data_IF_734574331346
#
_entry.id   IF_734574331346
#
_cell.length_a   1.000
_cell.length_b   1.000
_cell.length_c   1.000
_cell.angle_alpha   90.00
_cell.angle_beta   90.00
_cell.angle_gamma   90.00
#
_symmetry.space_group_name_H-M   'P 1'
#
loop_
_entity.id
_entity.type
_entity.pdbx_description
1 polymer ?
#
# COMPACT_ATOMS: atom_id res chain seq x y z
N UNK A 1 -17.79 4.35 -3.56
CA UNK A 1 -16.62 3.95 -3.56
C UNK A 1 -16.09 4.64 -4.89
N UNK A 2 -14.82 5.67 -4.50
CA UNK A 2 -13.93 6.53 -5.21
C UNK A 2 -12.71 5.09 -5.86
N UNK A 3 -13.04 4.69 -6.90
CA UNK A 3 -11.80 4.13 -7.76
C UNK A 3 -10.80 4.69 -8.02
N UNK A 4 -9.86 4.72 -7.42
CA UNK A 4 -8.51 5.38 -8.28
C UNK A 4 -7.50 4.56 -8.58
N UNK A 5 -6.30 5.03 -9.06
CA UNK A 5 -5.20 4.09 -9.32
C UNK A 5 -4.13 3.89 -7.86
N UNK A 6 -4.57 4.47 -7.01
CA UNK A 6 -3.99 4.35 -5.73
C UNK A 6 -4.80 3.08 -5.44
N UNK A 7 -6.31 3.10 -4.92
CA UNK A 7 -6.80 1.78 -4.22
C UNK A 7 -6.92 0.60 -5.20
N UNK A 8 -6.86 0.65 -6.26
CA UNK A 8 -6.37 -0.64 -7.01
C UNK A 8 -5.73 -1.20 -6.91
N UNK A 9 -4.22 -0.42 -6.93
CA UNK A 9 -2.60 -1.23 -6.53
C UNK A 9 -2.67 -1.15 -5.17
N UNK A 10 -3.28 -0.40 -4.64
CA UNK A 10 -3.68 -1.07 -2.72
C UNK A 10 -4.16 -2.43 -2.28
N UNK A 11 -4.99 -2.69 -2.84
CA UNK A 11 -6.29 -3.66 -3.37
C UNK A 11 -5.05 -4.87 -3.82
N UNK A 12 -4.91 -4.79 -5.37
CA UNK A 12 -3.77 -6.02 -5.81
C UNK A 12 -3.11 -6.16 -4.60
N UNK A 13 -1.73 -5.19 -4.55
CA UNK A 13 -0.88 -5.60 -3.94
C UNK A 13 -1.28 -6.12 -2.33
N UNK A 14 -2.10 -6.12 -1.37
CA UNK A 14 -2.73 -6.88 -0.23
C UNK A 14 -3.02 -8.00 -0.96
N UNK A 15 -4.19 -8.22 -1.71
CA UNK A 15 -4.82 -9.79 -1.76
C UNK A 15 -3.50 -10.26 -2.47
N UNK A 16 -2.13 -10.37 -3.24
CA UNK A 16 -1.30 -10.69 -3.69
C UNK A 16 -0.70 -11.20 -2.15
N UNK A 17 -0.13 -9.98 -1.21
CA UNK A 17 0.61 -10.80 -0.11
C UNK A 17 -0.39 -11.98 0.90
N UNK A 18 -1.93 -11.25 0.66
CA UNK A 18 -2.54 -12.88 1.50
C UNK A 18 -2.17 -14.39 0.73
N UNK A 19 -2.44 -14.28 -0.53
CA UNK A 19 -2.38 -14.96 -1.44
C UNK A 19 -1.04 -15.86 -0.99
N UNK A 20 0.38 -14.73 -0.77
CA UNK A 20 1.49 -15.57 -1.12
C UNK A 20 2.05 -15.93 0.35
N UNK A 21 0.93 -15.77 1.77
CA UNK A 21 1.36 -16.29 2.92
C UNK A 21 1.30 -17.31 3.16
N UNK A 22 2.73 -18.13 3.20
CA UNK A 22 2.48 -20.31 2.97
C UNK A 22 2.00 -20.31 4.58
N UNK A 23 1.00 -19.68 5.24
CA UNK A 23 1.06 -19.78 6.37
C UNK A 23 -1.04 -20.51 6.09
N UNK A 24 -0.86 -21.53 6.86
CA UNK A 24 -2.69 -21.52 7.23
C UNK A 24 -3.36 -20.83 7.83
N UNK A 25 -3.41 -19.53 7.63
CA UNK A 25 -4.44 -18.61 8.13
C UNK A 25 -5.65 -18.87 8.76
N UNK A 26 -6.45 -18.91 9.43
CA UNK A 26 -8.29 -19.09 9.61
C UNK A 26 -8.68 -18.49 8.76
N UNK A 27 -9.91 -18.97 7.64
CA UNK A 27 -10.71 -17.67 6.92
C UNK A 27 -11.05 -16.68 7.65
N UNK A 28 -11.35 -16.48 9.07
CA UNK A 28 -12.11 -16.29 9.71
C UNK A 28 -11.47 -14.76 10.26
N UNK A 29 -9.96 -15.04 10.28
CA UNK A 29 -9.13 -14.45 10.89
C UNK A 29 -9.12 -13.29 10.38
N UNK A 30 -9.28 -11.46 10.19
CA UNK A 30 -9.13 -10.21 10.44
C UNK A 30 -7.78 -9.99 9.80
N UNK A 31 -7.54 -9.24 8.53
CA UNK A 31 -6.67 -8.59 8.07
C UNK A 31 -6.86 -7.23 7.73
N UNK A 32 -5.84 -6.76 8.05
CA UNK A 32 -6.32 -5.08 7.76
C UNK A 32 -5.33 -4.54 6.62
N UNK A 33 -5.95 -3.50 6.06
CA UNK A 33 -4.88 -2.78 5.42
C UNK A 33 -4.93 -0.95 5.58
N UNK A 34 -3.74 -0.62 6.08
CA UNK A 34 -3.51 0.62 6.58
C UNK A 34 -3.07 1.85 5.66
N UNK A 35 -3.44 3.43 5.62
CA UNK A 35 -2.56 4.26 4.62
C UNK A 35 -2.50 5.94 5.23
N UNK A 36 -1.64 6.38 5.70
CA UNK A 36 -1.82 7.81 6.23
C UNK A 36 -2.58 8.52 4.68
N UNK A 37 -3.62 9.36 5.60
CA UNK A 37 -3.73 10.13 4.39
C UNK A 37 -4.01 11.98 5.03
N UNK A 38 -3.49 12.53 3.63
CA UNK A 38 -2.97 14.15 4.50
C UNK A 38 -4.24 14.59 4.13
N UNK A 39 -4.70 15.26 5.32
CA UNK A 39 -6.01 16.09 5.92
C UNK A 39 -5.91 17.96 5.70
N UNK A 40 -5.21 17.65 5.25
CA UNK A 40 -4.56 19.27 5.35
C UNK A 40 -6.22 20.58 4.39
N UNK A 41 -6.48 19.51 3.30
CA UNK A 41 -7.75 19.72 2.42
C UNK A 41 -8.90 19.24 3.22
N UNK A 42 -8.93 18.80 3.97
CA UNK A 42 -10.28 18.46 4.84
C UNK A 42 -10.56 18.73 6.10
N UNK A 43 -9.81 19.86 6.20
CA UNK A 43 -10.43 20.86 7.26
C UNK A 43 -11.26 22.36 7.05
N UNK A 44 -11.69 22.21 7.88
CA UNK A 44 -12.90 23.38 7.88
C UNK A 44 -12.48 24.79 8.98
N UNK A 45 -11.69 25.79 7.93
CA UNK A 45 -11.05 25.96 6.99
C UNK A 45 -9.84 25.12 6.65
N UNK A 46 -9.78 25.13 5.55
CA UNK A 46 -8.30 23.80 5.22
C UNK A 46 -7.06 24.66 5.29
N UNK A 47 -6.26 23.96 5.82
CA UNK A 47 -4.92 24.45 6.34
C UNK A 47 -3.94 24.56 4.67
N UNK A 48 -3.23 25.35 4.42
CA UNK A 48 -2.66 26.02 3.55
C UNK A 48 -0.72 24.85 2.94
N UNK A 49 -1.22 24.58 2.04
CA UNK A 49 -0.60 23.72 1.33
C UNK A 49 1.25 23.87 1.78
N UNK A 50 1.88 24.95 2.83
CA UNK A 50 2.99 24.96 3.08
C UNK A 50 3.01 25.62 4.80
N UNK A 51 1.79 24.53 5.09
CA UNK A 51 1.56 24.22 6.71
C UNK A 51 2.92 23.04 6.60
N UNK A 52 3.76 23.83 7.74
CA UNK A 52 4.99 23.26 8.59
C UNK A 52 4.41 22.13 9.51
N UNK A 53 3.91 20.94 9.62
CA UNK A 53 3.84 20.29 10.95
C UNK A 53 3.12 18.84 10.09
N UNK A 54 2.52 17.97 10.90
CA UNK A 54 1.76 16.98 10.96
C UNK A 54 0.50 17.16 10.43
N UNK A 55 0.04 16.49 9.61
CA UNK A 55 -1.51 16.55 9.28
C UNK A 55 -1.97 14.92 8.86
N UNK A 56 -1.55 14.31 8.95
CA UNK A 56 -2.20 12.82 8.81
C UNK A 56 -3.34 12.24 9.38
N UNK A 57 -4.34 12.05 8.64
CA UNK A 57 -5.04 10.64 9.15
C UNK A 57 -4.72 9.30 8.97
N UNK A 58 -4.84 8.70 9.66
CA UNK A 58 -4.78 7.12 9.64
C UNK A 58 -5.55 5.91 9.12
N UNK A 59 -5.94 6.09 7.91
CA UNK A 59 -6.81 4.70 7.32
C UNK A 59 -6.87 3.90 7.45
N UNK A 60 -8.05 2.90 7.73
CA UNK A 60 -7.91 1.26 7.48
C UNK A 60 -9.20 0.78 7.49
N UNK A 61 -8.90 0.13 6.54
CA UNK A 61 -9.21 -1.37 5.65
C UNK A 61 -9.32 -2.53 6.78
N UNK A 62 -10.43 -3.06 6.73
CA UNK A 62 -10.39 -4.38 7.55
C UNK A 62 -11.09 -5.71 6.28
N UNK A 63 -10.78 -6.73 6.12
CA UNK A 63 -11.41 -7.97 5.68
C UNK A 63 -10.69 -8.65 6.18
N UNK A 64 -11.73 -10.27 5.89
CA UNK A 64 -11.23 -11.04 6.28
C UNK A 64 -10.59 -12.02 5.55
N UNK A 65 -9.46 -12.98 6.36
CA UNK A 65 -8.40 -14.17 5.17
C UNK A 65 -9.06 -15.01 4.23
N UNK A 66 -10.24 -14.91 4.36
CA UNK A 66 -10.79 -16.21 3.96
C UNK A 66 -11.38 -15.25 2.19
N UNK A 67 -11.53 -14.02 2.43
CA UNK A 67 -11.91 -13.09 1.35
C UNK A 67 -11.10 -12.74 0.24
N UNK A 68 -10.36 -12.19 1.29
CA UNK A 68 -8.82 -11.81 0.40
C UNK A 68 -8.64 -13.27 -0.76
N UNK A 69 -8.19 -14.35 -0.20
CA UNK A 69 -8.14 -15.59 -0.82
C UNK A 69 -9.14 -16.50 -1.80
N UNK A 70 -9.98 -15.71 -1.33
CA UNK A 70 -11.59 -16.07 -2.08
C UNK A 70 -11.42 -15.45 -3.63
N UNK A 71 -12.32 -15.61 -4.62
CA UNK A 71 -12.98 -15.17 -5.55
C UNK A 71 -13.97 -13.92 -5.76
N UNK A 72 -14.89 -13.74 -4.33
CA UNK A 72 -16.19 -12.70 -4.57
C UNK A 72 -15.74 -12.23 -3.18
N UNK A 73 -16.43 -10.90 -3.37
CA UNK A 73 -16.70 -9.87 -2.95
C UNK A 73 -16.35 -9.19 -1.62
N UNK A 74 -15.61 -8.42 -1.11
CA UNK A 74 -15.52 -7.62 0.37
C UNK A 74 -16.98 -7.72 1.25
N UNK A 75 -17.15 -7.87 2.54
CA UNK A 75 -17.78 -7.37 3.42
C UNK A 75 -17.37 -7.74 4.83
N UNK A 76 -17.89 -6.49 5.87
CA UNK A 76 -17.80 -6.92 6.99
C UNK A 76 -17.21 -6.99 7.78
N UNK A 77 -17.15 -6.19 9.32
CA UNK A 77 -16.40 -6.09 10.05
C UNK A 77 -16.60 -6.59 10.92
N UNK A 78 -15.03 -6.32 12.11
CA UNK A 78 -14.99 -6.94 13.48
C UNK A 78 -13.74 -7.48 13.76
N UNK A 79 -13.66 -6.43 14.81
CA UNK A 79 -12.38 -6.07 15.55
C UNK A 79 -11.44 -7.28 16.24
N UNK A 80 -10.74 -7.98 16.15
CA UNK A 80 -9.57 -8.49 16.65
C UNK A 80 -8.43 -8.66 16.20
N UNK A 81 -7.39 -9.09 17.13
CA UNK A 81 -6.12 -8.64 16.33
C UNK A 81 -5.18 -9.76 15.28
N UNK A 82 -5.37 -8.87 14.26
CA UNK A 82 -5.28 -9.54 13.17
C UNK A 82 -3.77 -9.08 12.18
N UNK A 83 -3.19 -10.04 11.37
CA UNK A 83 -2.57 -9.01 10.28
C UNK A 83 -2.54 -7.83 9.65
N UNK A 84 -1.82 -7.11 10.24
CA UNK A 84 -1.97 -5.65 9.23
C UNK A 84 -0.60 -5.20 8.84
N UNK A 85 -1.02 -4.64 7.59
CA UNK A 85 0.07 -4.00 6.33
C UNK A 85 -0.66 -2.65 6.47
N UNK A 86 0.90 -1.79 6.05
CA UNK A 86 0.65 -0.97 6.51
C UNK A 86 1.25 0.17 5.22
N UNK A 87 0.94 1.13 4.72
CA UNK A 87 1.26 2.07 3.48
C UNK A 87 2.13 3.45 4.25
N UNK A 88 3.68 3.44 3.95
CA UNK A 88 4.42 4.22 5.31
C UNK A 88 4.75 5.59 3.64
N UNK A 89 4.24 5.45 2.55
CA UNK A 89 3.45 6.73 1.98
C UNK A 89 2.94 6.64 0.53
N UNK A 90 2.75 8.30 0.54
CA UNK A 90 1.73 8.61 -0.42
C UNK A 90 2.17 8.68 -2.03
N UNK A 91 1.72 8.66 -2.89
CA UNK A 91 2.18 9.17 -4.41
C UNK A 91 1.75 10.46 -4.70
N UNK A 92 0.94 10.93 -3.83
CA UNK A 92 1.12 12.78 -4.37
C UNK A 92 2.56 13.20 -3.55
N UNK A 93 2.94 12.84 -2.92
CA UNK A 93 4.82 12.84 -2.54
C UNK A 93 5.39 12.85 -3.42
N UNK A 94 5.79 13.62 -4.86
CA UNK A 94 6.94 13.13 -5.69
C UNK A 94 8.16 13.59 -5.55
N UNK A 95 8.84 12.63 -4.58
CA UNK A 95 10.60 12.71 -4.60
C UNK A 95 11.48 12.33 -5.96
N UNK A 96 10.90 12.12 -6.91
CA UNK A 96 11.38 12.08 -8.20
C UNK A 96 11.95 13.68 -8.60
N UNK A 97 11.54 14.60 -8.26
CA UNK A 97 10.95 15.65 -8.54
C UNK A 97 12.33 17.03 -8.19
N UNK A 98 12.58 15.95 -6.91
CA UNK A 98 14.03 17.00 -5.95
C UNK A 98 15.55 16.65 -7.13
N UNK A 99 15.50 17.93 -7.40
CA UNK A 99 17.03 17.89 -8.40
C UNK A 99 17.80 18.87 -7.34
N UNK A 100 19.15 18.24 -7.12
CA UNK A 100 19.47 19.31 -6.24
C UNK A 100 20.67 20.04 -7.38
N UNK A 101 21.01 19.55 -8.89
CA UNK A 101 21.85 19.91 -9.93
C UNK A 101 22.27 19.22 -10.89
N UNK A 102 21.85 18.19 -9.71
CA UNK A 102 22.68 16.66 -11.05
C UNK A 102 21.66 15.89 -11.34
N UNK A 103 20.63 16.33 -11.71
CA UNK A 103 19.47 15.57 -12.27
C UNK A 103 18.67 14.97 -11.28
N UNK A 104 17.37 14.44 -11.79
CA UNK A 104 16.57 13.63 -11.07
C UNK A 104 16.87 12.09 -10.67
N UNK A 105 16.45 11.74 -9.05
CA UNK A 105 17.05 10.56 -8.78
C UNK A 105 16.67 9.65 -9.08
N UNK A 106 17.42 8.59 -9.38
CA UNK A 106 17.36 6.83 -10.09
C UNK A 106 16.43 6.48 -9.98
N UNK A 107 16.67 6.27 -8.61
CA UNK A 107 16.05 5.26 -7.75
C UNK A 107 15.42 5.60 -6.69
N UNK A 108 14.16 5.09 -6.08
CA UNK A 108 13.75 6.13 -4.64
C UNK A 108 13.51 4.20 -3.52
N UNK A 109 14.24 4.43 -2.94
CA UNK A 109 13.85 3.74 -1.38
C UNK A 109 13.55 4.33 -0.27
N UNK A 110 12.34 3.58 0.57
CA UNK A 110 12.67 4.06 2.26
C UNK A 110 13.04 2.49 2.93
N UNK A 111 13.95 3.26 3.62
CA UNK A 111 14.30 1.93 4.62
C UNK A 111 13.62 1.53 6.20
N UNK A 112 12.81 2.37 5.88
CA UNK A 112 11.36 2.57 7.06
C UNK A 112 10.67 1.17 6.89
N UNK A 113 10.52 0.85 5.58
CA UNK A 113 9.57 -0.31 5.10
C UNK A 113 10.37 -2.04 6.03
N UNK A 114 11.53 -1.84 6.40
CA UNK A 114 12.15 -3.04 7.18
C UNK A 114 11.07 -4.01 8.12
N UNK A 115 10.31 -3.11 8.57
CA UNK A 115 9.18 -3.50 9.63
C UNK A 115 8.46 -4.48 8.30
N UNK A 116 8.33 -5.97 8.41
CA UNK A 116 7.60 -7.00 8.05
C UNK A 116 5.83 -6.56 7.56
N UNK A 117 5.69 -6.11 7.99
CA UNK A 117 4.55 -5.44 7.97
C UNK A 117 3.92 -3.83 7.09
N UNK A 118 5.13 -3.44 6.95
CA UNK A 118 5.01 -1.94 6.05
C UNK A 118 5.40 -2.23 4.59
N UNK A 119 4.83 -1.55 3.37
CA UNK A 119 5.21 -1.51 2.24
C UNK A 119 4.97 0.25 1.73
N UNK A 120 5.69 0.56 1.06
CA UNK A 120 5.66 1.88 0.52
C UNK A 120 4.73 1.84 -1.21
N UNK A 121 4.50 3.17 -1.62
CA UNK A 121 3.85 3.40 -2.85
C UNK A 121 4.15 4.94 -3.03
N UNK A 122 4.46 5.28 -4.52
CA UNK A 122 5.22 6.29 -4.83
C UNK A 122 5.01 6.45 -6.57
N UNK A 123 5.07 7.43 -6.65
CA UNK A 123 4.78 7.75 -8.17
C UNK A 123 5.87 6.56 -9.21
N UNK A 124 5.69 6.61 -10.66
CA UNK A 124 7.07 6.15 -10.78
C UNK A 124 7.69 7.30 -11.66
N UNK A 125 8.82 6.94 -11.90
CA UNK A 125 9.80 7.81 -12.59
C UNK A 125 9.95 8.03 -13.79
N UNK A 126 8.77 6.46 -14.68
CA UNK A 126 9.17 6.57 -16.05
C UNK A 126 8.19 6.73 -16.46
N UNK A 127 7.01 6.70 -16.08
CA UNK A 127 5.34 6.68 -16.82
C UNK A 127 4.73 7.82 -16.12
N UNK A 128 4.00 9.01 -16.55
CA UNK A 128 2.97 9.52 -16.05
C UNK A 128 1.75 8.84 -15.69
N UNK A 129 1.22 8.99 -14.34
CA UNK A 129 0.11 8.24 -14.03
C UNK A 129 0.66 6.47 -13.31
N UNK A 130 1.87 5.91 -13.62
CA UNK A 130 2.58 4.69 -13.14
C UNK A 130 2.90 5.06 -11.62
N UNK A 131 2.40 4.03 -10.89
CA UNK A 131 2.69 3.55 -9.43
C UNK A 131 4.04 2.74 -9.41
N UNK A 132 5.19 2.82 -8.22
CA UNK A 132 5.90 2.21 -8.12
C UNK A 132 5.26 1.76 -6.56
N UNK A 133 5.52 0.25 -6.31
CA UNK A 133 5.55 -0.21 -4.52
C UNK A 133 7.03 -0.80 -4.31
N UNK A 134 7.30 -0.57 -2.65
CA UNK A 134 8.66 -1.19 -2.31
C UNK A 134 7.91 -2.23 -1.40
N UNK A 135 7.91 -3.67 -0.53
CA UNK A 135 8.28 -4.42 -0.44
C UNK A 135 9.45 -4.79 0.43
N UNK A 136 9.84 -4.80 1.76
CA UNK A 136 11.04 -5.53 2.59
C UNK A 136 10.42 -6.85 3.19
N UNK A 137 10.83 -7.97 2.73
CA UNK A 137 10.60 -8.92 3.61
C UNK A 137 11.76 -10.29 2.98
N UNK A 138 11.05 -11.35 3.34
CA UNK A 138 12.67 -12.72 3.58
C UNK A 138 12.22 -12.79 1.98
N UNK A 139 13.56 -13.29 1.87
CA UNK A 139 13.22 -13.93 0.19
C UNK A 139 12.94 -15.12 -0.49
N UNK A 140 12.27 -15.60 0.34
CA UNK A 140 11.23 -17.00 0.45
C UNK A 140 9.71 -16.68 0.36
N UNK A 141 9.36 -15.44 1.09
CA UNK A 141 8.21 -14.31 1.29
C UNK A 141 8.60 -13.88 -0.41
N UNK A 142 9.17 -12.80 -0.39
CA UNK A 142 9.29 -11.97 -1.79
C UNK A 142 9.05 -12.89 -2.93
N UNK A 143 9.86 -13.82 -3.07
CA UNK A 143 9.60 -15.05 -4.32
C UNK A 143 8.32 -15.20 -4.47
N UNK A 144 7.54 -16.29 -3.21
CA UNK A 144 6.00 -16.48 -3.56
C UNK A 144 5.50 -15.48 -4.00
N UNK A 145 5.29 -14.24 -3.01
CA UNK A 145 4.43 -12.76 -3.70
C UNK A 145 4.85 -12.24 -4.85
N UNK A 146 6.40 -12.94 -5.69
CA UNK A 146 6.83 -11.98 -7.05
C UNK A 146 5.79 -13.22 -8.19
N UNK A 147 6.33 -14.43 -7.71
CA UNK A 147 5.32 -15.62 -8.47
C UNK A 147 3.81 -15.35 -8.59
N UNK A 148 2.96 -15.01 -7.30
CA UNK A 148 1.14 -14.84 -7.50
C UNK A 148 1.25 -13.16 -7.83
N UNK A 149 2.11 -12.50 -8.05
CA UNK A 149 1.61 -10.88 -8.27
C UNK A 149 1.48 -11.02 -10.04
N UNK A 150 3.17 -11.42 -10.40
CA UNK A 150 2.52 -11.90 -11.57
C UNK A 150 1.66 -12.49 -12.56
N UNK A 151 1.31 -13.67 -11.79
CA UNK A 151 0.32 -14.45 -12.30
C UNK A 151 -0.83 -14.21 -12.19
N UNK A 152 -1.39 -12.80 -11.35
CA UNK A 152 -2.59 -12.07 -11.22
C UNK A 152 -2.16 -10.83 -12.10
N UNK A 153 -1.56 -10.43 -12.63
CA UNK A 153 -1.23 -9.44 -13.61
C UNK A 153 -1.31 -9.84 -15.16
N UNK A 154 -1.25 -11.38 -15.18
CA UNK A 154 -1.46 -12.16 -16.41
C UNK A 154 -2.58 -12.30 -17.07
N UNK A 155 -3.09 -12.56 -15.15
CA UNK A 155 -4.71 -13.01 -16.05
C UNK A 155 -5.74 -11.27 -15.84
N UNK A 156 -5.58 -10.42 -15.52
CA UNK A 156 -6.04 -8.91 -15.69
C UNK A 156 -6.28 -9.10 -16.97
#
# INVERSE_FOLDING_TARGET
>A
MHITAFTVTCALVWVCLVKAEAGAVPDDEPEYFGFAADCRGRLNPPLPATYFGNCLAFVKAESTHGLLRGKEGFLGCGGVPGTGYTEDRSPRFDLYDADYGWGRPKKFESPSIDAETSMSLCKSRNFEGGLEFGLSRTKKKLDSFAAVFTETLRNL
#
